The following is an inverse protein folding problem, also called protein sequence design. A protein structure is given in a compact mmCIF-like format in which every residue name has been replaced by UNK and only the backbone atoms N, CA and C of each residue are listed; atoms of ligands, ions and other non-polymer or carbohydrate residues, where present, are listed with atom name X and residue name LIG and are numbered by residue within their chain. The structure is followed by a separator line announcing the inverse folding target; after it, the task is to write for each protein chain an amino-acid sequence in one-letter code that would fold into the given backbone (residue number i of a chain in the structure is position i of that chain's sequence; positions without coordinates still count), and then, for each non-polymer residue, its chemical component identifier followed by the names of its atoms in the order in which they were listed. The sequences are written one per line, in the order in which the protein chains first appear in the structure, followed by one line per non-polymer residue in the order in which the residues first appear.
data_IF_294626909058
#
_entry.id   IF_294626909058
#
_cell.length_a   1.000
_cell.length_b   1.000
_cell.length_c   1.000
_cell.angle_alpha   90.00
_cell.angle_beta   90.00
_cell.angle_gamma   90.00
#
_symmetry.space_group_name_H-M   'P 1'
#
loop_
_entity.id
_entity.type
_entity.pdbx_description
1 polymer ?
#
# COMPACT_ATOMS: atom_id res chain seq x y z
N UNK A 1 8.74 16.43 -42.45
CA UNK A 1 9.56 15.51 -42.15
C UNK A 1 9.60 15.91 -40.09
N UNK A 2 8.75 14.39 -39.29
CA UNK A 2 8.61 14.92 -38.23
C UNK A 2 10.11 14.71 -37.63
N UNK A 3 10.58 15.41 -36.65
CA UNK A 3 11.59 15.03 -35.92
C UNK A 3 11.63 14.40 -35.30
N UNK A 4 11.74 12.68 -35.26
CA UNK A 4 11.94 11.79 -34.85
C UNK A 4 13.16 11.36 -33.75
N UNK A 5 12.65 11.80 -32.57
CA UNK A 5 13.85 11.33 -31.70
C UNK A 5 14.46 10.17 -30.95
N UNK A 6 15.54 9.90 -31.53
CA UNK A 6 16.42 9.50 -31.76
C UNK A 6 15.96 8.01 -30.14
N UNK A 7 15.99 6.74 -30.61
CA UNK A 7 15.67 5.92 -29.43
C UNK A 7 16.88 5.92 -28.07
N UNK A 8 18.32 6.00 -28.38
CA UNK A 8 19.21 6.40 -27.65
C UNK A 8 18.69 7.25 -26.88
N UNK A 9 17.65 8.22 -27.57
CA UNK A 9 17.51 9.52 -26.51
C UNK A 9 16.65 9.23 -25.62
N UNK A 10 15.70 8.63 -26.17
CA UNK A 10 14.17 8.06 -25.16
C UNK A 10 14.92 6.97 -24.12
N UNK A 11 15.68 6.37 -24.43
CA UNK A 11 16.11 5.20 -23.57
C UNK A 11 17.00 5.34 -22.34
N UNK A 12 18.15 6.84 -22.55
CA UNK A 12 18.44 7.89 -22.15
C UNK A 12 17.89 8.29 -20.80
N UNK A 13 16.63 9.43 -21.31
CA UNK A 13 16.21 9.83 -20.64
C UNK A 13 15.05 8.99 -19.65
N UNK A 14 14.47 7.72 -19.91
CA UNK A 14 14.44 6.69 -19.23
C UNK A 14 14.90 6.23 -17.96
N UNK A 15 16.12 6.07 -18.68
CA UNK A 15 16.75 5.47 -17.65
C UNK A 15 17.52 6.31 -16.69
N UNK A 16 17.72 7.77 -16.20
CA UNK A 16 17.71 8.56 -16.15
C UNK A 16 16.81 8.46 -14.60
N UNK A 17 15.36 8.88 -15.45
CA UNK A 17 13.74 8.81 -14.36
C UNK A 17 14.34 7.54 -13.31
N UNK A 18 14.73 6.63 -13.99
CA UNK A 18 15.09 5.26 -13.01
C UNK A 18 15.94 5.71 -12.03
N UNK A 19 17.25 5.72 -12.13
CA UNK A 19 18.17 6.45 -11.47
C UNK A 19 17.65 7.30 -10.40
N UNK A 20 17.11 8.56 -10.57
CA UNK A 20 16.79 9.21 -10.05
C UNK A 20 15.75 8.67 -8.55
N UNK A 21 14.38 8.14 -9.20
CA UNK A 21 13.94 7.25 -8.22
C UNK A 21 14.68 6.21 -7.15
N UNK A 22 15.36 5.57 -7.61
CA UNK A 22 16.37 4.95 -6.92
C UNK A 22 17.31 5.64 -5.78
N UNK A 23 17.53 6.63 -6.41
CA UNK A 23 18.37 7.79 -5.59
C UNK A 23 17.59 8.29 -4.37
N UNK A 24 16.59 8.65 -4.46
CA UNK A 24 14.99 8.68 -3.85
C UNK A 24 14.92 8.03 -2.76
N UNK A 25 14.40 6.48 -3.14
CA UNK A 25 14.13 5.85 -2.41
C UNK A 25 15.09 5.08 -1.29
N UNK A 26 16.31 5.31 -1.98
CA UNK A 26 17.83 5.12 -0.93
C UNK A 26 18.52 6.16 -0.18
N UNK A 27 18.07 7.41 0.06
CA UNK A 27 17.84 8.28 0.46
C UNK A 27 19.68 9.03 0.29
N UNK A 28 19.84 8.56 -1.78
CA UNK A 28 21.08 9.02 -2.03
C UNK A 28 22.33 8.97 -1.80
N UNK A 29 21.91 7.32 -1.76
CA UNK A 29 23.67 6.60 -1.31
C UNK A 29 25.04 6.74 -2.50
N UNK A 30 25.67 6.81 -2.34
CA UNK A 30 26.93 6.92 -2.53
C UNK A 30 27.31 5.53 -3.55
N UNK A 31 26.66 5.17 -4.07
CA UNK A 31 26.81 3.91 -4.58
C UNK A 31 26.29 3.93 -6.41
N UNK A 32 27.42 2.90 -7.38
CA UNK A 32 26.93 2.85 -8.67
C UNK A 32 25.15 2.12 -9.05
N UNK A 33 24.59 2.28 -9.97
CA UNK A 33 23.27 1.93 -10.17
C UNK A 33 23.05 0.63 -10.57
N UNK A 34 23.99 -0.51 -10.57
CA UNK A 34 23.69 -2.02 -10.17
C UNK A 34 23.39 -2.25 -8.68
N UNK A 35 23.90 -1.38 -8.21
CA UNK A 35 24.40 -1.32 -7.14
C UNK A 35 22.56 -0.93 -6.27
N UNK A 36 22.47 0.19 -6.30
CA UNK A 36 21.56 0.78 -6.46
C UNK A 36 20.23 -0.13 -6.82
N UNK A 37 19.99 -1.17 -7.84
CA UNK A 37 19.18 -1.59 -8.02
C UNK A 37 18.86 -3.24 -7.36
N UNK A 38 20.25 -3.69 -6.76
CA UNK A 38 20.05 -4.81 -5.63
C UNK A 38 19.51 -3.97 -4.55
N UNK A 39 19.62 -3.32 -3.86
CA UNK A 39 19.69 -2.71 -2.47
C UNK A 39 18.06 -1.90 -2.81
N UNK A 40 17.14 -1.14 -4.30
CA UNK A 40 16.58 -1.29 -4.27
C UNK A 40 15.45 -2.26 -4.17
N UNK A 41 15.23 -3.12 -4.54
CA UNK A 41 14.72 -5.07 -4.84
C UNK A 41 14.77 -5.68 -3.55
N UNK A 42 15.09 -4.95 -2.70
CA UNK A 42 14.58 -5.37 -1.09
C UNK A 42 13.32 -4.76 -0.50
N UNK A 43 13.49 -3.24 -0.98
CA UNK A 43 12.49 -1.99 -0.65
C UNK A 43 11.61 -1.79 -1.36
N UNK A 44 11.31 -2.44 -2.98
CA UNK A 44 10.69 -2.10 -4.01
C UNK A 44 10.09 -3.29 -4.85
N UNK A 45 8.63 -3.35 -5.02
CA UNK A 45 8.67 -4.73 -5.42
C UNK A 45 8.68 -4.53 -7.44
N UNK A 46 8.36 -3.12 -7.73
CA UNK A 46 8.88 -3.09 -9.09
C UNK A 46 10.28 -3.25 -9.58
N UNK A 47 11.06 -2.71 -8.67
CA UNK A 47 12.54 -2.61 -9.28
C UNK A 47 12.77 -4.47 -8.90
N UNK A 48 12.48 -5.05 -8.01
CA UNK A 48 12.31 -6.35 -7.72
C UNK A 48 12.15 -7.62 -8.93
N UNK A 49 10.37 -6.92 -9.35
CA UNK A 49 10.37 -7.19 -10.65
C UNK A 49 11.50 -7.73 -11.83
N UNK A 50 11.86 -6.26 -11.92
CA UNK A 50 12.72 -5.91 -13.14
C UNK A 50 14.10 -5.44 -13.10
N UNK A 51 14.59 -6.36 -11.67
CA UNK A 51 16.05 -6.48 -11.29
C UNK A 51 17.09 -6.90 -12.24
N UNK A 52 16.69 -7.87 -13.15
CA UNK A 52 17.66 -8.31 -14.39
C UNK A 52 17.76 -7.37 -15.70
N UNK A 53 16.47 -6.76 -15.89
CA UNK A 53 16.56 -6.00 -17.51
C UNK A 53 17.04 -4.60 -16.74
N UNK A 54 16.96 -3.95 -15.75
CA UNK A 54 17.62 -3.10 -15.18
C UNK A 54 19.15 -3.14 -14.95
N UNK A 55 19.59 -4.17 -14.54
CA UNK A 55 20.99 -4.54 -14.25
C UNK A 55 21.67 -4.42 -16.15
N UNK A 56 21.02 -5.16 -17.22
CA UNK A 56 21.33 -5.74 -18.74
C UNK A 56 21.28 -3.90 -19.02
N UNK A 57 20.32 -3.15 -18.69
CA UNK A 57 19.96 -1.81 -19.21
C UNK A 57 21.00 -0.74 -18.34
N UNK A 58 21.68 -1.38 -17.58
CA UNK A 58 23.10 -0.38 -17.08
C UNK A 58 24.02 -0.80 -18.27
N UNK A 59 24.05 -1.69 -18.54
CA UNK A 59 25.03 -2.21 -19.79
C UNK A 59 25.04 -1.61 -20.86
N UNK A 60 23.66 -1.26 -21.55
CA UNK A 60 23.11 -0.80 -23.01
C UNK A 60 23.56 0.72 -22.37
N UNK A 61 23.39 1.27 -21.13
CA UNK A 61 23.70 2.89 -21.12
C UNK A 61 25.25 3.25 -21.28
N UNK A 62 25.77 1.88 -20.62
CA UNK A 62 27.13 2.46 -20.81
C UNK A 62 27.73 2.26 -22.32
N UNK A 63 27.15 1.69 -22.89
CA UNK A 63 27.52 1.39 -24.56
C UNK A 63 26.94 2.53 -25.13
N UNK A 64 26.28 2.80 -24.83
CA UNK A 64 25.62 4.03 -25.58
C UNK A 64 26.14 5.52 -25.13
N UNK A 65 26.63 5.50 -23.72
CA UNK A 65 26.96 6.99 -23.63
C UNK A 65 28.59 7.19 -23.70
N UNK A 66 29.72 5.49 -23.53
CA UNK A 66 30.80 5.72 -23.32
C UNK A 66 31.62 5.45 -24.69
N UNK A 67 31.05 4.91 -25.45
CA UNK A 67 31.66 4.83 -27.23
C UNK A 67 31.08 6.02 -28.27
N UNK A 68 31.00 7.07 -27.26
CA UNK A 68 31.03 8.34 -28.79
C UNK A 68 32.17 8.50 -29.52
N UNK A 69 31.83 7.89 -30.95
CA UNK A 69 32.94 7.94 -31.54
C UNK A 69 32.64 9.77 -32.08
N UNK A 70 34.06 10.11 -32.78
CA UNK A 70 34.09 11.57 -32.91
C UNK A 70 33.57 12.38 -33.63
N UNK A 71 32.08 11.84 -33.56
CA UNK A 71 30.83 13.28 -34.52
C UNK A 71 29.43 12.89 -33.10
N UNK A 72 29.99 12.72 -32.12
CA UNK A 72 28.87 12.73 -30.89
C UNK A 72 27.88 12.06 -31.23
N UNK A 73 27.62 10.64 -32.24
CA UNK A 73 26.49 9.90 -32.80
C UNK A 73 26.91 8.70 -31.61
N UNK A 74 25.99 7.94 -31.26
CA UNK A 74 25.85 6.92 -30.00
C UNK A 74 26.22 5.61 -31.12
N UNK A 75 27.56 4.96 -30.56
CA UNK A 75 27.30 3.88 -31.33
C UNK A 75 26.33 2.50 -31.25
N UNK A 76 25.44 2.69 -30.08
CA UNK A 76 24.68 1.85 -29.97
C UNK A 76 23.40 2.36 -29.69
N UNK A 77 21.97 2.10 -30.98
CA UNK A 77 20.59 2.36 -31.04
C UNK A 77 20.04 1.06 -30.64
N UNK A 78 19.19 1.64 -29.38
CA UNK A 78 17.95 0.74 -28.99
C UNK A 78 16.74 0.76 -29.77
N UNK A 79 16.72 -0.94 -29.85
CA UNK A 79 15.47 -0.89 -30.81
C UNK A 79 14.64 -0.60 -29.88
N UNK A 80 12.92 -0.03 -30.93
CA UNK A 80 12.13 0.29 -30.11
C UNK A 80 11.70 -0.32 -29.06
N UNK A 81 11.39 -1.99 -29.10
CA UNK A 81 10.89 -2.68 -28.52
C UNK A 81 11.87 -2.53 -26.57
N UNK A 82 12.79 -2.02 -26.83
CA UNK A 82 13.83 -1.96 -25.56
C UNK A 82 13.49 -0.51 -24.99
N UNK A 83 13.19 0.11 -26.02
CA UNK A 83 12.71 1.61 -25.42
C UNK A 83 11.33 1.85 -24.58
N UNK A 84 10.16 0.68 -25.62
CA UNK A 84 8.71 0.67 -24.73
C UNK A 84 9.16 0.03 -23.52
N UNK A 85 9.93 -1.18 -23.43
CA UNK A 85 9.79 -1.85 -22.10
C UNK A 85 10.56 -0.89 -21.35
N UNK A 86 11.73 -0.49 -21.28
CA UNK A 86 12.60 0.75 -20.07
C UNK A 86 10.99 1.78 -20.31
N UNK A 87 10.24 2.30 -20.41
CA UNK A 87 9.27 3.06 -20.36
C UNK A 87 8.23 3.07 -20.10
N UNK A 88 7.76 1.84 -20.04
CA UNK A 88 6.72 0.77 -19.33
C UNK A 88 6.98 0.59 -17.63
N UNK A 89 8.91 0.26 -17.05
CA UNK A 89 9.24 0.43 -16.07
C UNK A 89 9.48 1.58 -15.68
N UNK A 90 9.30 3.05 -16.25
CA UNK A 90 9.55 4.08 -15.72
C UNK A 90 8.05 4.73 -15.28
N UNK A 91 6.81 4.34 -16.05
CA UNK A 91 5.18 4.51 -16.23
C UNK A 91 4.48 3.20 -15.06
N UNK A 92 5.65 2.37 -14.74
CA UNK A 92 4.72 1.45 -13.58
C UNK A 92 5.61 2.12 -12.43
N UNK A 93 6.48 2.50 -12.02
CA UNK A 93 7.54 3.35 -10.70
C UNK A 93 6.38 4.69 -10.70
N UNK A 94 5.86 5.61 -11.80
CA UNK A 94 5.29 6.72 -11.07
C UNK A 94 3.81 6.48 -11.26
N UNK A 95 2.95 5.66 -11.81
CA UNK A 95 1.37 5.75 -11.93
C UNK A 95 1.22 4.16 -11.02
N UNK A 96 1.82 4.28 -9.61
CA UNK A 96 1.70 3.41 -8.82
C UNK A 96 0.07 4.15 -7.99
N UNK A 97 -0.48 2.72 -8.21
CA UNK A 97 -1.90 2.98 -7.59
C UNK A 97 -1.72 2.99 -5.96
N UNK A 98 -2.10 3.97 -5.54
CA UNK A 98 -2.45 4.18 -3.76
C UNK A 98 -3.76 3.99 -3.54
N UNK A 99 -3.36 3.88 -1.87
CA UNK A 99 -4.56 3.87 -1.39
C UNK A 99 -5.78 5.03 -1.70
N UNK A 100 -5.40 5.62 -2.24
CA UNK A 100 -6.46 7.02 -2.65
C UNK A 100 -7.06 6.62 -3.35
N UNK A 101 -6.65 5.92 -4.53
CA UNK A 101 -7.46 5.21 -5.63
C UNK A 101 -8.36 4.25 -5.35
N UNK A 102 -8.19 3.18 -4.22
CA UNK A 102 -9.05 2.50 -4.22
C UNK A 102 -10.25 3.25 -2.78
N UNK A 103 -10.18 4.03 -1.83
CA UNK A 103 -10.71 4.49 -1.50
C UNK A 103 -12.37 5.30 -1.85
N UNK A 104 -13.24 4.55 -1.61
CA UNK A 104 -14.88 5.16 -2.42
C UNK A 104 -15.30 5.98 -1.92
N UNK A 105 -15.71 5.54 -0.63
CA UNK A 105 -16.45 5.75 0.81
C UNK A 105 -15.91 5.94 1.96
N UNK A 106 -16.55 7.31 2.69
CA UNK A 106 -15.83 6.90 4.45
C UNK A 106 -16.72 5.25 5.09
N UNK A 107 -15.48 5.24 5.78
CA UNK A 107 -16.34 4.34 6.74
C UNK A 107 -17.27 4.57 7.78
N UNK A 108 -18.52 3.35 7.81
CA UNK A 108 -19.15 3.87 8.45
C UNK A 108 -18.52 3.64 10.07
N UNK A 109 -18.82 4.22 10.94
CA UNK A 109 -18.42 4.57 12.42
C UNK A 109 -19.25 4.89 13.25
N UNK A 110 -18.87 4.94 14.56
CA UNK A 110 -19.61 4.45 15.42
C UNK A 110 -19.56 5.36 16.43
N UNK A 111 -19.95 5.97 17.91
CA UNK A 111 -19.40 5.70 19.19
C UNK A 111 -19.65 5.17 20.08
N UNK A 112 -19.03 5.02 21.24
CA UNK A 112 -18.31 3.97 22.21
C UNK A 112 -19.75 3.91 23.11
N UNK A 113 -20.32 4.84 23.29
CA UNK A 113 -21.65 5.19 23.83
C UNK A 113 -23.16 4.34 23.18
N UNK A 114 -22.80 4.37 21.87
CA UNK A 114 -24.20 3.61 21.36
C UNK A 114 -24.65 2.12 22.04
N UNK A 115 -25.68 1.75 21.58
CA UNK A 115 -26.07 0.52 21.93
C UNK A 115 -25.86 -0.10 20.95
N UNK A 116 -25.59 -1.56 21.34
CA UNK A 116 -25.21 -2.23 20.69
C UNK A 116 -25.76 -2.85 18.77
N UNK A 117 -27.47 -2.90 19.73
CA UNK A 117 -28.55 -3.07 19.30
C UNK A 117 -28.78 -2.05 18.09
N UNK A 118 -28.38 -1.18 18.90
CA UNK A 118 -28.67 -0.04 17.45
C UNK A 118 -27.57 0.02 16.50
N UNK A 119 -26.53 -0.17 16.99
CA UNK A 119 -25.36 -0.17 15.76
C UNK A 119 -25.31 -1.22 14.92
N UNK A 120 -26.17 -2.64 14.98
CA UNK A 120 -26.87 -4.07 14.41
C UNK A 120 -27.91 -3.21 13.56
N UNK A 121 -28.73 -2.59 13.95
CA UNK A 121 -29.63 -2.15 13.23
C UNK A 121 -29.41 -1.18 11.86
N UNK A 122 -28.11 -0.15 11.91
CA UNK A 122 -28.03 0.61 11.31
C UNK A 122 -26.84 0.00 10.45
N UNK A 123 -26.69 -1.10 10.68
CA UNK A 123 -25.61 -1.84 9.64
C UNK A 123 -26.35 -3.09 8.71
N UNK A 124 -27.80 -3.14 8.66
CA UNK A 124 -28.85 -3.77 8.16
C UNK A 124 -29.11 -4.28 6.70
N UNK A 125 -27.81 -3.20 5.89
CA UNK A 125 -27.74 -3.12 4.61
C UNK A 125 -26.14 -3.38 3.82
N UNK A 126 -25.18 -3.70 4.95
CA UNK A 126 -23.80 -3.02 4.90
C UNK A 126 -23.27 -4.50 5.70
N UNK A 127 -22.41 -5.20 4.87
CA UNK A 127 -21.76 -6.21 5.64
C UNK A 127 -20.46 -6.03 5.86
N UNK A 128 -20.06 -4.72 6.94
CA UNK A 128 -18.98 -4.44 7.56
C UNK A 128 -18.44 -5.63 8.11
N UNK A 129 -16.82 -6.08 8.15
CA UNK A 129 -16.15 -6.81 8.41
C UNK A 129 -15.49 -6.16 10.08
N UNK A 130 -15.51 -4.67 10.24
CA UNK A 130 -14.89 -3.90 10.79
C UNK A 130 -15.82 -2.41 11.02
N UNK A 131 -16.01 -2.11 12.32
CA UNK A 131 -16.55 -0.85 11.84
C UNK A 131 -15.57 -0.03 13.00
N UNK A 132 -15.17 1.19 12.70
CA UNK A 132 -13.95 1.68 13.53
C UNK A 132 -15.65 2.67 14.63
N UNK A 133 -14.64 2.97 16.05
CA UNK A 133 -15.00 3.56 16.90
C UNK A 133 -14.99 4.93 17.25
N UNK A 134 -15.37 6.19 17.45
CA UNK A 134 -15.08 7.40 17.16
C UNK A 134 -15.43 7.78 18.74
N UNK A 135 -14.83 8.48 19.44
CA UNK A 135 -15.46 10.16 20.52
C UNK A 135 -15.45 11.27 20.01
N UNK A 136 -16.04 11.99 20.00
CA UNK A 136 -15.62 13.15 19.86
C UNK A 136 -14.30 13.10 18.89
N UNK A 137 -14.39 12.86 17.80
CA UNK A 137 -13.20 12.77 16.55
C UNK A 137 -12.22 12.00 17.04
N UNK A 138 -11.83 11.15 18.75
CA UNK A 138 -10.91 10.67 18.99
C UNK A 138 -11.30 9.51 18.33
N UNK A 139 -10.16 8.51 18.20
CA UNK A 139 -10.04 6.75 17.85
C UNK A 139 -9.97 6.00 19.41
N UNK A 140 -11.47 5.16 19.77
CA UNK A 140 -11.51 4.57 20.49
C UNK A 140 -10.49 2.77 20.18
N UNK A 141 -11.18 2.40 18.73
CA UNK A 141 -11.11 1.14 18.58
C UNK A 141 -12.19 0.73 17.23
N UNK A 142 -12.24 -0.15 17.47
CA UNK A 142 -12.88 -0.94 16.03
C UNK A 142 -13.21 -2.37 16.49
N UNK A 143 -14.84 -2.57 16.23
CA UNK A 143 -16.00 -3.58 16.58
C UNK A 143 -15.43 -4.51 15.58
N UNK A 144 -15.27 -5.79 15.72
CA UNK A 144 -15.01 -6.99 14.61
C UNK A 144 -15.66 -8.29 14.97
N UNK A 145 -15.93 -9.22 14.07
CA UNK A 145 -16.72 -10.50 14.81
C UNK A 145 -15.97 -11.54 16.08
N UNK A 146 -14.92 -11.06 15.93
CA UNK A 146 -14.42 -12.13 17.12
C UNK A 146 -14.75 -11.64 18.39
N UNK A 147 -14.96 -9.83 18.68
CA UNK A 147 -15.37 -9.05 19.82
C UNK A 147 -16.62 -10.11 20.36
N UNK A 148 -17.60 -9.89 19.32
CA UNK A 148 -19.12 -10.46 19.65
C UNK A 148 -19.20 -12.10 20.15
N UNK A 149 -17.27 -12.70 19.49
CA UNK A 149 -17.44 -14.49 19.79
C UNK A 149 -16.71 -14.14 20.92
N UNK A 150 -16.34 -13.30 21.69
CA UNK A 150 -15.72 -13.85 23.00
C UNK A 150 -16.46 -12.42 24.08
N UNK A 151 -17.03 -12.16 23.62
CA UNK A 151 -18.29 -11.64 24.39
C UNK A 151 -19.51 -12.69 25.03
N UNK A 152 -19.94 -13.69 23.82
CA UNK A 152 -20.62 -15.17 24.01
C UNK A 152 -19.29 -15.74 24.98
N UNK A 153 -18.24 -16.40 25.32
CA UNK A 153 -17.48 -17.11 25.71
C UNK A 153 -17.21 -16.26 27.03
N UNK A 154 -17.57 -15.37 27.22
CA UNK A 154 -17.78 -14.88 28.65
C UNK A 154 -18.29 -15.31 29.98
N UNK A 155 -17.74 -16.40 30.50
CA UNK A 155 -18.67 -17.89 31.57
C UNK A 155 -19.17 -16.67 32.98
N UNK A 156 -18.54 -15.18 33.10
CA UNK A 156 -18.74 -14.38 34.19
C UNK A 156 -20.54 -13.46 34.34
N UNK A 157 -20.66 -13.90 32.25
CA UNK A 157 -22.31 -13.24 32.13
C UNK A 157 -22.80 -14.68 32.48
N UNK A 158 -24.11 -14.22 33.01
CA UNK A 158 -25.17 -14.92 33.11
C UNK A 158 -26.29 -14.76 32.43
N UNK A 159 -26.52 -13.42 31.28
CA UNK A 159 -27.24 -13.37 30.58
C UNK A 159 -26.87 -12.49 29.79
N UNK A 160 -27.24 -11.95 28.51
CA UNK A 160 -27.09 -11.36 27.52
C UNK A 160 -28.16 -10.54 26.63
N UNK A 161 -28.62 -9.18 27.34
CA UNK A 161 -29.17 -8.74 26.72
C UNK A 161 -28.79 -7.53 25.94
N UNK A 162 -28.52 -7.84 24.49
CA UNK A 162 -28.35 -6.77 23.63
C UNK A 162 -28.96 -5.24 23.51
N UNK A 163 -30.10 -4.97 23.97
CA UNK A 163 -30.56 -3.79 24.10
C UNK A 163 -29.99 -2.84 25.31
N UNK A 164 -29.17 -3.82 25.89
CA UNK A 164 -28.30 -2.88 27.39
C UNK A 164 -26.89 -2.99 26.94
N UNK A 165 -26.26 -3.36 26.41
CA UNK A 165 -25.05 -3.94 25.62
C UNK A 165 -24.81 -2.54 24.88
N UNK A 166 -23.36 -1.86 25.78
CA UNK A 166 -22.76 -0.67 24.49
C UNK A 166 -21.57 -1.14 24.00
N UNK A 167 -21.60 -0.40 22.96
CA UNK A 167 -20.61 -1.02 22.09
C UNK A 167 -18.71 -0.65 22.55
N UNK A 168 -18.90 -0.19 23.59
CA UNK A 168 -16.92 0.08 24.45
C UNK A 168 -16.91 -0.94 25.83
N UNK A 169 -18.11 -1.59 25.88
CA UNK A 169 -18.14 -3.07 26.46
C UNK A 169 -17.95 -4.03 25.32
N UNK A 170 -17.94 -3.95 24.45
CA UNK A 170 -17.24 -4.80 23.26
C UNK A 170 -15.74 -5.07 23.29
N UNK A 171 -15.51 -3.37 23.05
CA UNK A 171 -14.25 -3.20 23.43
C UNK A 171 -13.29 -3.64 24.37
N UNK A 172 -13.53 -4.01 25.60
CA UNK A 172 -13.19 -4.78 26.54
C UNK A 172 -12.39 -5.91 25.94
N UNK A 173 -13.03 -6.74 24.98
CA UNK A 173 -12.62 -8.13 24.92
C UNK A 173 -11.48 -8.22 23.72
N UNK A 174 -11.14 -6.61 23.42
CA UNK A 174 -9.92 -6.71 22.59
C UNK A 174 -8.70 -7.35 23.71
N UNK A 175 -7.76 -8.47 22.21
CA UNK A 175 -6.71 -9.21 22.81
C UNK A 175 -5.49 -8.99 21.74
N UNK A 176 -3.88 -9.22 22.46
CA UNK A 176 -2.83 -8.41 22.16
C UNK A 176 -2.57 -8.82 20.88
N UNK A 177 -2.89 -9.77 20.26
CA UNK A 177 -3.14 -10.23 18.66
C UNK A 177 -3.89 -9.36 17.72
N UNK A 178 -4.95 -8.72 18.12
CA UNK A 178 -5.62 -8.25 17.65
C UNK A 178 -4.99 -6.76 17.20
N UNK A 179 -4.94 -6.09 16.14
CA UNK A 179 -4.48 -5.42 15.49
C UNK A 179 -4.79 -4.36 14.41
N UNK A 180 -4.79 -2.79 14.61
CA UNK A 180 -5.17 -2.03 14.21
C UNK A 180 -4.30 -1.47 13.65
N UNK A 181 -4.10 -0.63 12.35
CA UNK A 181 -3.16 -0.03 11.92
C UNK A 181 -3.70 1.02 10.88
N UNK A 182 -3.13 2.36 10.92
CA UNK A 182 -3.36 3.79 10.51
C UNK A 182 -2.22 3.58 9.36
N UNK A 183 -2.51 4.32 7.95
CA UNK A 183 -1.84 4.23 7.28
C UNK A 183 -2.21 5.90 5.83
N UNK A 184 -1.48 6.63 5.52
CA UNK A 184 -1.84 7.68 4.93
C UNK A 184 -2.25 7.17 3.28
N UNK A 185 -3.18 8.32 3.24
CA UNK A 185 -3.68 8.44 1.54
C UNK A 185 -2.99 8.16 0.50
N UNK A 186 -1.82 7.90 0.27
CA UNK A 186 -0.62 8.16 0.11
C UNK A 186 0.58 7.11 -0.04
N UNK A 187 -0.01 6.13 0.68
CA UNK A 187 0.43 4.70 0.61
C UNK A 187 0.36 4.02 -0.67
N UNK A 188 1.35 3.12 -1.22
CA UNK A 188 0.78 2.39 -2.36
C UNK A 188 0.62 1.21 -1.77
N UNK A 189 -0.05 0.46 -3.21
CA UNK A 189 -1.03 -1.25 -2.63
C UNK A 189 0.33 -1.93 -2.24
N UNK A 190 1.54 -2.22 -2.90
CA UNK A 190 2.48 -3.22 -2.19
C UNK A 190 2.84 -2.86 -1.45
N UNK A 191 2.81 -1.59 -0.32
CA UNK A 191 3.40 -0.91 1.04
C UNK A 191 2.14 -1.66 1.56
N UNK A 192 0.94 -1.50 1.40
CA UNK A 192 -0.48 -2.06 1.88
C UNK A 192 -0.32 -3.07 2.56
N UNK A 193 -0.36 -3.80 1.46
CA UNK A 193 -0.23 -5.48 1.62
C UNK A 193 0.83 -5.67 2.33
N UNK A 194 2.46 -5.50 2.30
CA UNK A 194 3.17 -6.12 3.32
C UNK A 194 2.77 -5.80 4.80
N UNK A 195 1.98 -4.72 4.73
CA UNK A 195 1.23 -4.14 6.40
C UNK A 195 0.84 -5.81 6.71
N UNK A 196 -0.18 -6.44 5.89
CA UNK A 196 -0.60 -7.39 6.43
C UNK A 196 0.44 -8.71 6.41
N UNK A 197 1.12 -8.89 5.60
CA UNK A 197 2.29 -10.14 5.58
C UNK A 197 3.37 -9.81 7.00
N UNK A 198 3.93 -8.39 7.07
CA UNK A 198 4.28 -8.21 8.33
C UNK A 198 3.98 -8.58 9.49
N UNK A 199 2.59 -7.97 9.48
CA UNK A 199 2.00 -7.91 10.92
C UNK A 199 1.64 -9.91 11.34
N UNK A 200 1.43 -10.48 9.71
CA UNK A 200 1.20 -11.89 10.15
C UNK A 200 2.43 -12.86 10.36
N UNK A 201 3.49 -12.80 9.81
CA UNK A 201 5.03 -13.22 10.03
C UNK A 201 5.26 -12.68 11.91
N UNK A 202 4.59 -11.77 12.05
CA UNK A 202 5.00 -11.59 13.77
C UNK A 202 3.80 -12.40 14.48
N UNK A 203 2.75 -12.81 14.16
CA UNK A 203 1.67 -13.77 15.15
C UNK A 203 0.96 -12.88 15.26
N UNK A 204 0.39 -11.65 14.53
CA UNK A 204 -0.24 -10.58 14.84
C UNK A 204 -1.08 -10.56 13.49
N UNK A 205 -2.85 -10.86 14.12
CA UNK A 205 -4.33 -10.20 13.00
C UNK A 205 -4.25 -9.28 12.54
N UNK A 206 -4.11 -8.67 11.53
CA UNK A 206 -4.44 -7.28 11.16
C UNK A 206 -5.83 -7.02 10.69
N UNK A 207 -6.98 -6.81 12.29
CA UNK A 207 -8.21 -7.10 12.39
C UNK A 207 -8.74 -6.20 11.16
N UNK A 208 -8.04 -4.79 10.91
CA UNK A 208 -8.19 -3.49 9.92
C UNK A 208 -7.14 -2.33 9.95
N UNK A 209 -7.27 -1.89 8.74
CA UNK A 209 -6.63 -0.68 7.84
C UNK A 209 -7.39 0.32 8.09
N UNK A 210 -7.11 1.46 8.94
CA UNK A 210 -7.70 2.58 8.72
C UNK A 210 -6.89 3.32 7.86
N UNK A 211 -7.58 4.30 7.14
CA UNK A 211 -7.23 5.42 6.24
C UNK A 211 -7.33 6.69 7.02
N UNK A 212 -5.85 7.14 6.81
CA UNK A 212 -6.23 8.66 7.30
C UNK A 212 -5.38 9.74 6.34
N UNK A 213 -5.66 10.96 6.23
CA UNK A 213 -5.07 11.64 5.41
C UNK A 213 -3.07 11.27 5.65
N UNK A 214 -3.09 11.62 6.59
CA UNK A 214 -1.25 11.29 7.43
C UNK A 214 -1.06 9.77 7.84
N UNK A 215 -1.99 9.26 7.80
CA UNK A 215 -1.69 7.91 8.83
C UNK A 215 -1.44 7.54 9.97
N UNK A 216 -2.67 9.17 10.65
CA UNK A 216 -2.41 9.40 12.11
C UNK A 216 -3.68 9.05 12.63
N UNK A 217 -3.51 7.92 14.47
CA UNK A 217 -4.55 7.93 14.85
C UNK A 217 -5.76 9.09 14.79
N UNK A 218 -5.25 9.99 15.79
CA UNK A 218 -5.96 11.48 15.66
C UNK A 218 -6.72 12.08 14.52
N UNK A 219 -6.87 11.50 13.26
CA UNK A 219 -7.35 11.91 12.46
C UNK A 219 -8.64 11.48 11.59
N UNK A 220 -9.40 12.07 10.86
CA UNK A 220 -10.73 11.16 10.45
C UNK A 220 -10.20 10.16 9.44
N UNK A 221 -10.98 9.21 9.84
CA UNK A 221 -11.21 7.80 8.92
C UNK A 221 -11.35 7.79 7.31
N UNK A 222 -11.20 7.94 6.20
CA UNK A 222 -10.88 8.45 5.11
C UNK A 222 -11.57 7.46 4.29
N UNK A 223 -10.93 5.77 4.75
CA UNK A 223 -10.93 4.45 4.33
C UNK A 223 -10.97 3.24 5.49
N UNK A 224 -11.53 2.50 5.21
CA UNK A 224 -11.16 1.10 5.78
C UNK A 224 -10.72 -0.34 4.78
N UNK A 225 -9.38 -0.91 5.05
CA UNK A 225 -9.46 -2.24 4.49
C UNK A 225 -9.47 -3.19 5.69
N UNK A 226 -10.08 -4.60 4.85
CA UNK A 226 -9.75 -5.59 6.01
C UNK A 226 -9.53 -6.68 5.46
N UNK A 227 -8.81 -7.97 5.91
CA UNK A 227 -8.53 -9.24 4.87
C UNK A 227 -9.82 -9.48 3.54
N UNK A 228 -10.63 -9.32 3.93
CA UNK A 228 -11.62 -9.01 3.05
C UNK A 228 -11.48 -8.50 1.75
N UNK A 229 -10.67 -7.38 1.65
CA UNK A 229 -10.31 -6.74 0.45
C UNK A 229 -9.01 -7.16 -0.16
N UNK A 230 -8.34 -8.15 0.22
CA UNK A 230 -7.21 -8.56 0.37
C UNK A 230 -7.25 -9.31 -1.72
N UNK A 231 -8.00 -9.95 -1.63
CA UNK A 231 -8.72 -10.16 -3.79
C UNK A 231 -8.51 -8.94 -4.42
N UNK A 232 -8.90 -7.83 -4.19
CA UNK A 232 -9.47 -6.74 -4.31
C UNK A 232 -7.73 -5.82 -4.89
N UNK A 233 -7.10 -5.80 -3.76
CA UNK A 233 -6.09 -5.38 -3.52
C UNK A 233 -4.98 -6.22 -4.33
N UNK A 234 -5.15 -7.47 -4.37
CA UNK A 234 -3.75 -8.37 -5.05
C UNK A 234 -4.03 -8.07 -6.45
N UNK A 235 -5.83 -8.01 -7.23
CA UNK A 235 -5.53 -7.74 -8.72
C UNK A 235 -5.21 -6.41 -9.25
N UNK A 236 -4.66 -5.51 -8.03
CA UNK A 236 -4.21 -4.02 -8.77
C UNK A 236 -3.08 -4.13 -8.73
N UNK A 237 -2.31 -5.15 -8.17
CA UNK A 237 -0.83 -5.15 -8.78
C UNK A 237 -0.92 -6.18 -10.02
N UNK A 238 -1.72 -6.40 -10.79
CA UNK A 238 -1.94 -7.03 -12.52
C UNK A 238 -2.16 -6.09 -12.96
#
# INVERSE_FOLDING_TARGET
VGDTTANSVLFLNAFVQIEMYLRNLLNNPSVGFVQMVHMGARKDEVIRHFQTDLVEYAQLRNAIVHNRGGNEEAIAEPHDSVVTHIQSIVSKIQNRKTVMDLVREKPFSVSSDMLLLDMVKQQKHQHYSAIPVYNNHVYVGVVHPRLYQRLMEDASRTSYDLALIRVEELLQYYQSDDRVVFVPLSMSIPELLEVYETNHNRGKSVIAIIVTETGKQNEKPLGIFTVADLPILIRELE
#
